data_IF_855351956664
#
_entry.id   IF_855351956664
#
_cell.length_a   1.000
_cell.length_b   1.000
_cell.length_c   1.000
_cell.angle_alpha   90.00
_cell.angle_beta   90.00
_cell.angle_gamma   90.00
#
_symmetry.space_group_name_H-M   'P 1'
#
loop_
_entity.id
_entity.type
_entity.pdbx_description
1 polymer ?
#
# COMPACT_ATOMS: atom_id res chain seq x y z
N UNK A 1 -4.42 -21.90 -3.47
CA UNK A 1 -4.76 -21.96 -4.84
C UNK A 1 -5.50 -20.63 -5.43
N UNK A 2 -5.72 -19.97 -5.48
CA UNK A 2 -6.73 -18.67 -6.07
C UNK A 2 -5.37 -17.91 -6.39
N UNK A 3 -4.14 -17.78 -5.78
CA UNK A 3 -3.29 -17.18 -6.25
C UNK A 3 -3.05 -17.53 -7.45
N UNK A 4 -2.50 -18.79 -7.48
CA UNK A 4 -2.28 -19.69 -8.47
C UNK A 4 -3.13 -19.92 -9.22
N UNK A 5 -4.26 -20.15 -9.54
CA UNK A 5 -5.30 -20.29 -10.19
C UNK A 5 -5.65 -19.06 -11.46
N UNK A 6 -5.76 -17.83 -10.76
CA UNK A 6 -6.21 -16.81 -11.15
C UNK A 6 -4.47 -16.28 -11.52
N UNK A 7 -3.59 -16.13 -11.06
CA UNK A 7 -2.36 -15.63 -11.32
C UNK A 7 -2.12 -14.18 -10.74
N UNK A 8 -2.59 -14.42 -9.38
CA UNK A 8 -3.12 -12.99 -8.78
C UNK A 8 -1.64 -11.92 -8.76
N UNK A 9 -1.87 -10.64 -8.91
CA UNK A 9 -0.28 -9.90 -9.16
C UNK A 9 -0.43 -8.95 -7.46
N UNK A 10 -1.74 -9.19 -6.87
CA UNK A 10 -1.74 -8.72 -5.55
C UNK A 10 -2.91 -9.38 -4.53
N UNK A 11 -1.89 -9.91 -3.43
CA UNK A 11 -2.63 -10.15 -2.35
C UNK A 11 -3.05 -9.55 -0.95
N UNK A 12 -3.63 -9.28 -0.68
CA UNK A 12 -3.54 -8.23 0.64
C UNK A 12 -4.62 -8.94 1.89
N UNK A 13 -4.14 -8.78 3.10
CA UNK A 13 -4.95 -9.54 4.21
C UNK A 13 -5.16 -11.01 4.08
N UNK A 14 -4.32 -11.47 3.48
CA UNK A 14 -4.77 -13.08 3.04
C UNK A 14 -5.49 -13.79 4.38
N UNK A 15 -4.89 -13.60 5.35
CA UNK A 15 -4.83 -14.17 6.87
C UNK A 15 -5.19 -13.35 7.58
N UNK A 16 -5.07 -13.78 8.71
CA UNK A 16 -5.61 -13.18 10.48
C UNK A 16 -4.55 -12.03 10.46
N UNK A 17 -4.89 -10.82 10.68
CA UNK A 17 -4.16 -9.45 11.29
C UNK A 17 -2.75 -10.08 12.23
N UNK A 18 -2.93 -10.91 12.96
CA UNK A 18 -1.85 -11.17 14.16
C UNK A 18 -1.10 -12.78 13.74
N UNK A 19 -1.62 -13.06 12.45
CA UNK A 19 -0.88 -14.32 12.34
C UNK A 19 0.63 -14.18 10.97
N UNK A 20 1.33 -13.49 11.50
CA UNK A 20 2.85 -13.50 11.29
C UNK A 20 3.37 -14.04 10.38
N UNK A 21 3.38 -15.42 10.92
CA UNK A 21 3.94 -16.86 10.49
C UNK A 21 3.25 -17.32 9.42
N UNK A 22 1.89 -17.10 9.13
CA UNK A 22 1.43 -17.87 8.01
C UNK A 22 0.99 -16.46 6.65
N UNK A 23 1.27 -15.11 7.07
CA UNK A 23 1.49 -14.35 6.12
C UNK A 23 3.02 -14.56 5.23
N UNK A 24 3.97 -14.93 6.40
CA UNK A 24 5.43 -15.39 5.93
C UNK A 24 5.37 -16.63 4.84
N UNK A 25 5.05 -17.74 5.23
CA UNK A 25 4.57 -18.98 4.13
C UNK A 25 4.25 -18.40 3.16
N UNK A 26 2.83 -17.60 2.78
CA UNK A 26 2.45 -17.07 2.01
C UNK A 26 3.47 -16.37 0.98
N UNK A 27 3.86 -15.15 1.84
CA UNK A 27 5.03 -14.20 0.87
C UNK A 27 6.19 -15.42 0.20
N UNK A 28 6.65 -16.23 0.97
CA UNK A 28 7.58 -17.21 0.37
C UNK A 28 6.81 -17.91 -0.47
N UNK A 29 6.21 -18.78 -0.14
CA UNK A 29 4.92 -19.47 -1.87
C UNK A 29 5.13 -18.55 -2.83
N UNK A 30 4.81 -17.28 -2.61
CA UNK A 30 4.44 -16.43 -4.07
C UNK A 30 5.10 -15.42 -3.80
N UNK A 31 6.74 -15.07 -4.27
CA UNK A 31 7.44 -14.33 -4.08
C UNK A 31 6.81 -13.11 -5.07
N UNK A 32 6.05 -13.93 -6.48
CA UNK A 32 5.67 -12.65 -7.26
C UNK A 32 4.58 -11.89 -7.03
N UNK A 33 3.89 -12.32 -6.06
CA UNK A 33 2.68 -11.87 -5.47
C UNK A 33 2.90 -10.52 -4.42
N UNK A 34 2.35 -9.66 -4.98
CA UNK A 34 2.73 -8.62 -3.86
C UNK A 34 1.34 -9.08 -2.24
N UNK A 35 2.08 -9.70 -1.45
CA UNK A 35 1.45 -10.09 -0.32
C UNK A 35 1.43 -8.78 0.49
N UNK A 36 -0.20 -8.30 1.25
CA UNK A 36 0.39 -6.63 0.94
C UNK A 36 -0.09 -6.34 2.57
N UNK A 37 -0.30 -5.70 3.79
CA UNK A 37 0.09 -5.68 4.91
C UNK A 37 -0.84 -4.60 4.82
N UNK A 38 -2.14 -4.74 5.14
CA UNK A 38 -3.30 -3.36 5.69
C UNK A 38 -3.35 -3.43 6.89
N UNK A 39 -4.55 -4.21 7.99
CA UNK A 39 -4.69 -4.73 9.01
C UNK A 39 -3.45 -5.10 10.16
N UNK A 40 -2.58 -6.27 9.40
CA UNK A 40 -1.45 -6.37 10.05
C UNK A 40 -0.26 -5.69 10.04
N UNK A 41 -0.12 -4.27 9.43
CA UNK A 41 0.59 -3.31 9.62
C UNK A 41 0.52 -2.44 10.03
N UNK A 42 -1.19 -1.73 10.16
CA UNK A 42 -2.09 -0.37 10.28
C UNK A 42 -1.02 0.93 10.09
N UNK A 43 -0.27 0.89 9.17
CA UNK A 43 0.56 2.19 8.99
C UNK A 43 1.38 2.26 9.90
N UNK A 44 2.07 1.32 10.54
CA UNK A 44 2.84 1.59 11.66
C UNK A 44 4.51 1.14 11.65
N UNK A 45 5.25 2.10 11.77
CA UNK A 45 6.65 2.17 11.76
C UNK A 45 7.09 0.66 12.13
N UNK A 46 6.56 0.44 13.26
CA UNK A 46 6.94 -0.37 14.75
C UNK A 46 6.44 -1.83 14.08
N UNK A 47 5.21 -2.04 13.57
CA UNK A 47 4.75 -3.05 13.46
C UNK A 47 5.06 -3.26 11.79
N UNK A 48 5.59 -2.72 11.20
CA UNK A 48 5.92 -2.70 9.61
C UNK A 48 7.80 -3.74 10.62
N UNK A 49 8.27 -3.12 10.79
CA UNK A 49 9.44 -3.65 11.04
C UNK A 49 10.04 -5.07 11.58
N UNK A 50 8.62 -5.37 12.40
CA UNK A 50 8.59 -7.04 12.78
C UNK A 50 7.89 -7.52 11.23
N UNK A 51 7.00 -6.89 10.79
CA UNK A 51 6.81 -7.55 9.58
C UNK A 51 7.73 -7.89 8.64
N UNK A 52 9.01 -7.43 8.85
CA UNK A 52 9.78 -7.39 8.09
C UNK A 52 10.80 -7.94 8.39
N UNK A 53 11.53 -8.40 9.59
CA UNK A 53 12.31 -8.88 10.28
C UNK A 53 11.62 -10.52 10.11
N UNK A 54 10.29 -10.81 10.14
CA UNK A 54 9.54 -12.26 10.00
C UNK A 54 9.14 -12.73 8.23
N UNK A 55 9.63 -11.74 7.51
CA UNK A 55 9.44 -11.95 5.97
C UNK A 55 7.97 -12.33 6.22
N UNK A 56 7.35 -11.30 6.69
CA UNK A 56 5.54 -11.53 6.53
C UNK A 56 5.00 -10.92 5.49
N UNK A 57 5.41 -9.70 5.00
CA UNK A 57 5.28 -9.20 3.16
C UNK A 57 6.13 -8.62 2.94
N UNK A 58 5.85 -8.60 1.19
CA UNK A 58 6.43 -7.78 0.24
C UNK A 58 6.29 -6.61 -0.21
N UNK A 59 4.93 -6.04 0.30
CA UNK A 59 4.33 -5.20 0.43
C UNK A 59 3.62 -4.62 1.76
N UNK A 60 3.21 -3.33 1.86
CA UNK A 60 2.10 -2.45 3.01
C UNK A 60 1.12 -1.56 2.20
N UNK A 61 0.09 -1.53 2.95
CA UNK A 61 -0.94 -0.20 2.76
C UNK A 61 -0.25 1.04 2.90
N UNK A 62 -0.28 1.88 3.06
CA UNK A 62 0.12 3.57 3.28
C UNK A 62 -1.44 4.29 3.78
N UNK A 63 -1.74 3.65 4.60
CA UNK A 63 -2.98 4.66 4.75
C UNK A 63 -2.48 5.93 5.85
N UNK A 64 -2.26 7.29 5.68
CA UNK A 64 -2.15 8.82 6.16
C UNK A 64 -2.80 8.39 7.67
N UNK A 65 -4.05 8.59 7.41
CA UNK A 65 -4.91 8.54 8.84
C UNK A 65 -4.65 7.80 9.81
N UNK A 66 -3.82 6.31 9.46
CA UNK A 66 -3.82 5.07 10.39
C UNK A 66 -2.36 5.52 11.12
N UNK A 67 -1.30 6.17 10.49
CA UNK A 67 -0.40 6.53 10.89
C UNK A 67 -0.82 7.62 12.04
N UNK A 68 -1.49 8.75 11.85
CA UNK A 68 -2.33 9.81 12.93
C UNK A 68 -1.56 11.09 12.24
N UNK A 69 0.06 11.02 11.82
CA UNK A 69 0.55 12.47 11.79
C UNK A 69 1.25 12.11 10.42
N UNK A 70 1.06 13.20 9.39
CA UNK A 70 1.96 12.93 8.31
C UNK A 70 3.56 12.74 8.25
N UNK A 71 4.20 13.18 9.60
CA UNK A 71 5.05 12.59 10.04
C UNK A 71 5.53 11.46 10.20
N UNK A 72 4.75 10.87 10.52
CA UNK A 72 4.87 9.13 11.10
C UNK A 72 4.38 8.55 9.77
N UNK A 73 3.71 8.71 8.57
CA UNK A 73 2.94 7.89 7.24
C UNK A 73 4.66 8.69 6.16
N UNK A 74 4.99 9.37 6.78
CA UNK A 74 6.31 9.28 5.96
C UNK A 74 7.88 8.21 6.56
N UNK A 75 7.44 8.40 7.58
CA UNK A 75 8.62 7.63 8.78
C UNK A 75 8.55 5.85 7.97
N UNK A 76 7.07 6.01 8.27
CA UNK A 76 6.93 4.60 7.68
C UNK A 76 6.83 3.71 6.04
N UNK A 77 6.73 4.80 5.82
CA UNK A 77 7.11 4.65 4.17
C UNK A 77 8.48 4.82 3.70
N UNK A 78 8.86 5.79 4.59
CA UNK A 78 10.75 5.40 4.47
C UNK A 78 11.58 4.45 4.59
N UNK A 79 11.00 3.70 6.00
CA UNK A 79 11.31 2.28 6.11
C UNK A 79 10.65 1.06 5.04
N UNK A 80 9.46 1.00 4.98
CA UNK A 80 9.29 0.34 3.72
C UNK A 80 10.03 0.32 2.19
N UNK A 81 10.39 1.88 1.69
CA UNK A 81 11.13 1.55 0.85
C UNK A 81 12.97 1.39 1.14
N UNK A 82 13.22 1.73 2.18
CA UNK A 82 14.55 1.12 2.43
C UNK A 82 14.98 -0.55 2.83
N UNK A 83 13.83 -0.96 2.64
CA UNK A 83 13.70 -2.65 3.02
C UNK A 83 12.72 -3.33 1.78
N UNK A 84 12.88 -2.40 0.86
CA UNK A 84 11.68 -2.66 -0.18
C UNK A 84 10.71 -3.30 -0.50
N UNK A 85 9.97 -2.86 0.63
CA UNK A 85 8.84 -3.38 0.56
C UNK A 85 7.62 -2.46 0.11
N UNK A 86 7.28 -3.07 -1.49
CA UNK A 86 6.51 -1.99 -2.07
C UNK A 86 5.01 -1.42 -1.29
N UNK A 87 4.93 -0.31 -1.70
CA UNK A 87 3.39 0.74 -0.68
C UNK A 87 2.20 0.75 -2.01
N UNK A 88 1.40 0.54 -1.24
CA UNK A 88 0.17 0.54 -1.86
C UNK A 88 -0.66 1.94 -0.87
N UNK A 89 -0.54 2.87 -1.44
CA UNK A 89 -1.06 4.29 -0.79
C UNK A 89 -2.68 3.99 -1.23
N UNK A 90 -3.34 3.76 0.14
CA UNK A 90 -5.09 3.55 -0.23
C UNK A 90 -6.14 4.92 0.67
N UNK A 91 -6.75 4.72 0.30
CA UNK A 91 -8.16 5.75 0.77
C UNK A 91 -8.52 5.36 1.67
N UNK A 92 -10.07 5.62 2.36
CA UNK A 92 -10.38 5.10 3.64
C UNK A 92 -12.08 4.48 3.01
N UNK A 93 -12.88 4.18 3.28
CA UNK A 93 -14.37 3.59 3.03
C UNK A 93 -15.19 4.78 3.35
N UNK A 94 -15.01 5.51 4.52
CA UNK A 94 -15.52 7.28 4.68
C UNK A 94 -14.42 8.02 4.01
N UNK A 95 -14.45 8.55 2.80
CA UNK A 95 -13.66 9.64 2.57
C UNK A 95 -14.35 11.30 2.65
N UNK A 96 -13.51 12.31 1.57
CA UNK A 96 -13.97 13.17 1.18
C UNK A 96 -13.22 13.88 0.10
N UNK A 97 -13.72 14.53 -0.44
CA UNK A 97 -13.56 15.21 -2.27
C UNK A 97 -11.50 15.87 -1.76
N UNK A 98 -10.99 15.23 -0.80
CA UNK A 98 -9.63 15.74 -0.62
C UNK A 98 -8.82 15.15 -1.32
N UNK A 99 -8.04 15.35 -2.13
CA UNK A 99 -6.53 14.80 -2.93
C UNK A 99 -5.39 14.59 -2.84
N UNK A 100 -5.42 14.63 -1.44
CA UNK A 100 -3.67 14.46 -1.12
C UNK A 100 -2.89 13.15 -1.20
N UNK A 101 -3.61 12.45 -1.13
CA UNK A 101 -3.61 11.15 -0.77
C UNK A 101 -2.80 10.55 -2.55
N UNK A 102 -3.10 11.33 -3.51
CA UNK A 102 -2.57 11.59 -4.95
C UNK A 102 -1.01 11.99 -4.70
N UNK A 103 -1.27 12.84 -4.16
CA UNK A 103 0.52 13.38 -3.84
C UNK A 103 1.68 12.53 -3.20
N UNK A 104 0.88 12.40 -1.89
CA UNK A 104 1.54 11.76 -1.05
C UNK A 104 2.08 10.01 -1.44
N UNK A 105 1.02 9.87 -2.36
CA UNK A 105 1.04 8.09 -3.04
C UNK A 105 2.69 8.21 -4.01
N UNK A 106 2.57 9.21 -5.05
CA UNK A 106 3.56 9.45 -5.96
C UNK A 106 5.16 10.37 -4.65
N UNK A 107 4.78 10.82 -3.96
CA UNK A 107 5.91 11.37 -3.48
C UNK A 107 6.28 10.44 -2.58
N UNK A 108 5.61 9.16 -1.71
CA UNK A 108 6.45 7.95 -0.86
C UNK A 108 6.60 6.75 -1.94
N UNK A 109 6.78 7.01 -3.49
CA UNK A 109 6.94 6.46 -4.73
C UNK A 109 6.32 4.50 -4.19
N UNK A 110 4.98 4.82 -3.89
CA UNK A 110 3.90 3.75 -3.55
C UNK A 110 3.57 3.22 -5.30
N UNK A 111 4.07 1.90 -5.45
CA UNK A 111 3.34 1.43 -6.40
C UNK A 111 1.86 1.37 -6.95
N UNK A 112 1.26 1.06 -6.17
CA UNK A 112 -0.28 1.59 -6.52
C UNK A 112 -1.31 2.89 -5.86
N UNK A 113 -2.04 3.07 -6.44
CA UNK A 113 -2.85 3.46 -5.56
C UNK A 113 -4.28 3.57 -5.28
N UNK A 114 -4.56 2.69 -4.41
CA UNK A 114 -6.44 2.17 -4.19
C UNK A 114 -7.53 2.71 -3.64
N UNK A 115 -7.69 3.81 -4.70
CA UNK A 115 -8.72 5.08 -4.47
C UNK A 115 -10.25 4.48 -4.92
N UNK A 116 -10.54 3.60 -5.28
CA UNK A 116 -11.95 3.26 -6.15
C UNK A 116 -12.17 4.60 -6.68
N UNK A 117 -13.64 4.11 -7.55
CA UNK A 117 -13.72 4.16 -8.75
C UNK A 117 -15.30 5.09 -8.79
N UNK A 118 -15.96 4.72 -7.88
CA UNK A 118 -17.20 5.01 -7.67
C UNK A 118 -17.54 6.22 -6.67
N UNK A 119 -18.02 7.38 -6.68
CA UNK A 119 -18.13 8.45 -6.07
C UNK A 119 -17.60 10.08 -5.98
N UNK A 120 -17.94 11.16 -5.55
CA UNK A 120 -16.97 11.92 -5.98
C UNK A 120 -15.81 12.40 -5.31
N UNK A 121 -15.79 11.41 -4.23
CA UNK A 121 -14.58 11.62 -3.27
C UNK A 121 -13.34 10.79 -3.46
N UNK A 122 -13.44 9.48 -4.48
CA UNK A 122 -12.89 8.75 -5.64
C UNK A 122 -12.47 9.25 -6.96
N UNK A 123 -13.20 10.22 -7.24
CA UNK A 123 -13.45 10.62 -8.59
C UNK A 123 -12.18 12.20 -8.38
N UNK A 124 -12.17 12.39 -7.32
CA UNK A 124 -10.94 13.81 -6.97
C UNK A 124 -9.57 12.99 -6.94
N UNK A 125 -9.33 11.99 -6.58
CA UNK A 125 -8.27 11.60 -6.48
C UNK A 125 -7.75 10.98 -7.70
N UNK A 126 -8.65 10.82 -8.58
CA UNK A 126 -8.32 9.95 -9.64
C UNK A 126 -8.63 11.20 -10.69
N UNK A 127 -9.41 12.83 -10.69
CA UNK A 127 -8.78 13.47 -11.57
C UNK A 127 -6.79 14.16 -11.30
N UNK A 128 -7.18 14.31 -9.71
CA UNK A 128 -5.61 14.50 -9.20
C UNK A 128 -4.79 14.05 -10.18
N UNK A 129 -4.58 12.65 -9.93
CA UNK A 129 -3.75 11.60 -10.88
C UNK A 129 -4.07 11.83 -12.47
N UNK A 130 -4.61 12.16 -12.75
CA UNK A 130 -4.28 12.99 -14.37
C UNK A 130 -3.95 14.41 -14.20
N UNK A 131 -4.61 15.23 -13.35
CA UNK A 131 -3.63 16.21 -13.66
C UNK A 131 -2.20 16.20 -13.28
N UNK A 132 -1.63 15.38 -12.55
CA UNK A 132 -0.15 15.16 -11.96
C UNK A 132 0.19 14.64 -12.86
N UNK A 133 -0.33 13.81 -13.46
CA UNK A 133 0.03 12.76 -15.05
C UNK A 133 0.24 14.00 -16.26
N UNK A 134 -0.24 14.99 -16.69
CA UNK A 134 0.02 16.10 -17.62
C UNK A 134 1.03 16.63 -17.14
N UNK A 135 1.92 16.85 -15.93
CA UNK A 135 2.91 17.52 -15.45
C UNK A 135 4.16 16.38 -15.30
N UNK A 136 3.88 14.81 -16.11
CA UNK A 136 5.05 13.78 -15.79
C UNK A 136 5.65 13.85 -14.74
N UNK A 137 4.88 14.33 -13.19
CA UNK A 137 4.86 13.68 -12.34
C UNK A 137 4.70 12.40 -11.55
N UNK A 138 4.12 11.35 -12.62
CA UNK A 138 3.93 9.86 -11.71
C UNK A 138 5.48 9.03 -12.42
N UNK A 139 6.49 8.82 -11.73
CA UNK A 139 7.26 8.27 -12.02
C UNK A 139 7.44 6.31 -10.99
N UNK A 140 7.20 5.80 -11.81
CA UNK A 140 7.57 4.10 -10.91
C UNK A 140 6.82 3.45 -10.86
N UNK A 141 5.46 4.29 -10.79
CA UNK A 141 4.03 3.57 -10.31
C UNK A 141 3.44 2.61 -11.60
N UNK A 142 2.71 1.64 -10.99
CA UNK A 142 2.53 0.82 -11.78
C UNK A 142 3.99 -0.51 -12.55
N UNK A 143 4.95 -0.20 -12.43
CA UNK A 143 6.30 -0.74 -12.79
C UNK A 143 6.23 -2.20 -11.30
N UNK A 144 5.40 -2.91 -11.29
CA UNK A 144 5.63 -3.99 -10.59
C UNK A 144 6.16 -5.55 -11.47
#
# INVERSE_FOLDING_TARGET
DIIDKFKLIYAEDAVHEEAFEDMAELTAKFPNTLVTGDDLTVTSKDILAKAINQKACNAAILKVNQAGSLYDALEFANVANQNNIKLITSHRSGESTDSQISHIGIATKSKMLKVGVVGGERVAKLNELLRLSGHDFICGMAEI
#
